data_IF_481976006993
#
_entry.id   IF_481976006993
#
_cell.length_a   1.000
_cell.length_b   1.000
_cell.length_c   1.000
_cell.angle_alpha   90.00
_cell.angle_beta   90.00
_cell.angle_gamma   90.00
#
_symmetry.space_group_name_H-M   'P 1'
#
loop_
_entity.id
_entity.type
_entity.pdbx_description
1 polymer ?
#
# COMPACT_ATOMS: atom_id res chain seq x y z
N UNK A 1 -19.36 153.52 64.46
CA UNK A 1 -19.96 152.91 64.70
C UNK A 1 -19.46 151.86 63.62
N UNK A 2 -18.51 151.85 62.73
CA UNK A 2 -18.55 150.65 61.57
C UNK A 2 -16.84 150.34 62.30
N UNK A 3 -16.20 150.84 63.23
CA UNK A 3 -14.78 150.52 63.49
C UNK A 3 -15.10 149.39 64.65
N UNK A 4 -16.22 149.01 65.17
CA UNK A 4 -16.96 147.89 66.62
C UNK A 4 -17.47 147.01 65.40
N UNK A 5 -18.27 146.80 64.16
CA UNK A 5 -18.60 145.72 63.69
C UNK A 5 -17.24 144.78 63.10
N UNK A 6 -16.34 145.51 62.47
CA UNK A 6 -15.27 145.04 61.64
C UNK A 6 -14.10 144.26 62.49
N UNK A 7 -14.52 144.16 63.80
CA UNK A 7 -13.47 143.43 65.15
C UNK A 7 -14.10 142.09 65.27
N UNK A 8 -15.43 142.22 65.53
CA UNK A 8 -15.99 140.77 65.38
C UNK A 8 -16.38 140.06 64.27
N UNK A 9 -16.08 140.30 63.08
CA UNK A 9 -15.93 139.63 61.97
C UNK A 9 -14.90 139.29 61.78
N UNK A 10 -13.64 139.67 62.43
CA UNK A 10 -12.21 139.00 62.03
C UNK A 10 -11.71 138.23 62.94
N UNK A 11 -11.73 138.05 64.28
CA UNK A 11 -11.89 137.10 65.22
C UNK A 11 -12.79 136.30 64.58
N UNK A 12 -13.96 135.95 64.17
CA UNK A 12 -15.08 134.85 63.73
C UNK A 12 -14.22 134.20 62.33
N UNK A 13 -13.56 134.83 61.63
CA UNK A 13 -13.10 134.20 60.80
C UNK A 13 -11.51 133.65 61.38
N UNK A 14 -10.84 134.19 62.51
CA UNK A 14 -9.55 133.55 62.62
C UNK A 14 -9.95 132.29 63.38
N UNK A 15 -11.40 131.86 64.46
CA UNK A 15 -11.85 131.03 64.82
C UNK A 15 -11.98 129.71 63.86
N UNK A 16 -12.26 130.11 62.85
CA UNK A 16 -13.08 129.50 61.58
C UNK A 16 -11.69 128.64 61.13
N UNK A 17 -10.42 129.79 60.99
CA UNK A 17 -8.87 129.76 60.08
C UNK A 17 -8.80 128.41 61.10
N UNK A 18 -8.41 128.82 62.40
CA UNK A 18 -7.70 127.65 63.46
C UNK A 18 -8.77 125.87 63.30
N UNK A 19 -10.16 126.46 63.40
CA UNK A 19 -10.97 125.12 63.14
C UNK A 19 -10.64 124.21 61.68
N UNK A 20 -10.40 125.14 61.23
CA UNK A 20 -10.25 124.48 59.56
C UNK A 20 -8.93 123.83 59.63
N UNK A 21 -8.03 124.36 60.19
CA UNK A 21 -6.80 123.87 60.50
C UNK A 21 -6.25 122.58 61.67
N UNK A 22 -7.01 122.62 62.28
CA UNK A 22 -7.57 121.43 63.16
C UNK A 22 -8.17 120.01 62.71
N UNK A 23 -9.09 120.38 61.74
CA UNK A 23 -9.70 119.45 61.03
C UNK A 23 -8.64 118.70 59.88
N UNK A 24 -8.08 119.88 59.26
CA UNK A 24 -6.81 118.96 58.07
C UNK A 24 -5.81 118.56 59.27
N UNK A 25 -5.30 118.70 60.34
CA UNK A 25 -4.52 117.91 61.33
C UNK A 25 -5.17 116.93 61.19
N UNK A 26 -6.43 116.92 61.97
CA UNK A 26 -7.34 115.18 62.23
C UNK A 26 -7.57 114.76 61.20
N UNK A 27 -7.85 115.20 59.89
CA UNK A 27 -7.67 114.22 58.64
C UNK A 27 -6.74 113.53 58.13
N UNK A 28 -5.50 114.22 58.43
CA UNK A 28 -4.06 114.05 57.80
C UNK A 28 -3.62 112.53 58.68
N UNK A 29 -4.14 112.67 60.72
CA UNK A 29 -3.31 111.76 60.78
C UNK A 29 -4.43 110.73 60.88
N UNK A 30 -5.86 110.68 60.88
CA UNK A 30 -6.98 109.48 60.17
C UNK A 30 -6.16 108.80 58.78
N UNK A 31 -5.97 109.50 57.58
CA UNK A 31 -5.40 109.38 56.52
C UNK A 31 -3.84 108.58 56.86
N UNK A 32 -2.97 108.26 57.71
CA UNK A 32 -1.92 107.89 58.45
C UNK A 32 -2.17 107.00 59.17
N UNK A 33 -3.08 107.03 59.87
CA UNK A 33 -3.84 105.67 60.82
C UNK A 33 -4.53 104.70 59.53
N UNK A 34 -5.14 104.93 58.52
CA UNK A 34 -5.52 103.90 57.44
C UNK A 34 -4.31 103.79 56.61
N UNK A 35 -3.51 104.47 56.41
CA UNK A 35 -2.46 103.83 55.69
C UNK A 35 -1.47 102.82 56.15
N UNK A 36 -1.20 103.40 58.03
CA UNK A 36 -0.48 102.02 58.41
C UNK A 36 -1.56 100.88 58.80
N UNK A 37 -2.72 100.87 58.74
CA UNK A 37 -3.73 99.44 59.14
C UNK A 37 -3.79 98.71 58.06
N UNK A 38 -4.01 99.37 56.37
CA UNK A 38 -3.75 98.86 55.46
C UNK A 38 -2.36 97.96 55.18
N UNK A 39 -1.37 99.14 55.33
CA UNK A 39 0.20 98.50 55.03
C UNK A 39 0.11 96.90 56.21
N UNK A 40 -0.39 97.23 57.50
CA UNK A 40 0.00 96.01 58.52
C UNK A 40 -0.95 94.86 57.93
N UNK A 41 -2.09 94.95 57.76
CA UNK A 41 -3.24 93.56 56.76
C UNK A 41 -2.44 93.31 55.55
N UNK A 42 -2.16 93.92 54.99
CA UNK A 42 -1.21 93.69 53.45
C UNK A 42 -0.30 92.70 53.84
N UNK A 43 0.38 93.25 54.84
CA UNK A 43 1.68 91.99 55.63
C UNK A 43 1.49 90.61 56.08
N UNK A 44 0.18 90.93 57.08
CA UNK A 44 -0.14 89.73 57.38
C UNK A 44 -0.77 88.82 56.42
N UNK A 45 -1.49 89.27 55.41
CA UNK A 45 -2.33 88.66 54.15
C UNK A 45 -1.05 87.78 53.82
N UNK A 46 0.19 88.47 53.06
CA UNK A 46 1.69 87.88 52.52
C UNK A 46 2.39 86.49 53.44
N UNK A 47 2.01 87.23 54.77
CA UNK A 47 2.91 86.17 55.80
C UNK A 47 1.75 85.13 55.62
N UNK A 48 0.91 84.89 55.97
CA UNK A 48 -0.02 83.90 55.81
C UNK A 48 -0.18 83.48 54.50
N UNK A 49 0.00 83.68 53.30
CA UNK A 49 0.19 83.07 52.01
C UNK A 49 0.98 82.35 51.74
N UNK A 50 2.16 83.52 52.01
CA UNK A 50 3.57 82.41 52.15
C UNK A 50 3.82 81.38 52.72
N UNK A 51 2.95 81.35 53.88
CA UNK A 51 3.20 80.30 55.18
C UNK A 51 2.20 79.26 54.25
N UNK A 52 0.86 79.46 53.94
CA UNK A 52 0.47 78.34 53.27
C UNK A 52 0.80 77.79 52.01
N UNK A 53 1.29 78.66 51.40
CA UNK A 53 2.13 78.11 49.83
C UNK A 53 3.39 76.90 50.40
N UNK A 54 4.14 77.60 51.26
CA UNK A 54 4.86 76.28 52.02
C UNK A 54 4.68 74.86 52.44
N UNK A 55 3.32 75.02 53.45
CA UNK A 55 3.14 74.00 53.72
C UNK A 55 2.33 73.38 52.88
N UNK A 56 2.12 73.61 51.69
CA UNK A 56 1.33 73.30 50.15
C UNK A 56 2.68 72.24 49.97
N UNK A 57 3.92 72.93 49.50
CA UNK A 57 5.02 72.78 49.03
C UNK A 57 5.30 71.49 49.77
N UNK A 58 5.44 71.25 51.07
CA UNK A 58 6.15 70.25 51.68
C UNK A 58 5.23 68.99 51.84
N UNK A 59 3.87 69.45 52.04
CA UNK A 59 2.89 68.38 51.63
C UNK A 59 3.02 67.82 50.78
N UNK A 60 2.98 68.23 49.23
CA UNK A 60 2.85 67.72 48.11
C UNK A 60 4.26 66.97 48.25
N UNK A 61 5.46 67.50 48.06
CA UNK A 61 6.93 67.04 47.85
C UNK A 61 6.79 65.38 49.08
N UNK A 62 6.41 65.40 50.02
CA UNK A 62 6.46 64.58 51.22
C UNK A 62 5.55 63.59 50.26
N UNK A 63 4.35 63.68 49.96
CA UNK A 63 3.48 62.76 49.14
C UNK A 63 4.43 61.68 48.05
N UNK A 64 5.06 62.99 47.27
CA UNK A 64 5.19 62.30 46.17
C UNK A 64 6.65 61.59 46.36
N UNK A 65 7.44 62.04 47.49
CA UNK A 65 8.41 60.82 48.08
C UNK A 65 7.88 59.84 48.56
N UNK A 66 6.42 59.71 49.32
CA UNK A 66 6.06 58.62 49.44
C UNK A 66 5.51 57.30 48.94
N UNK A 67 4.77 58.21 47.66
CA UNK A 67 4.54 57.80 46.70
C UNK A 67 5.44 57.04 45.78
N UNK A 68 6.62 57.30 45.79
CA UNK A 68 8.02 57.43 44.94
C UNK A 68 8.28 55.29 45.56
N UNK A 69 8.18 55.92 47.03
CA UNK A 69 9.17 54.90 47.55
C UNK A 69 7.97 53.63 47.87
N UNK A 70 6.73 53.77 47.74
CA UNK A 70 5.60 52.52 48.14
C UNK A 70 5.72 51.62 46.33
N UNK A 71 5.99 52.72 45.42
CA UNK A 71 5.72 52.13 43.84
C UNK A 71 7.84 51.39 43.55
N UNK A 72 8.68 51.80 44.25
CA UNK A 72 10.06 51.20 44.11
C UNK A 72 10.04 49.95 45.32
N UNK A 73 8.97 49.73 46.25
CA UNK A 73 9.26 48.29 47.29
C UNK A 73 8.05 47.65 46.20
N UNK A 74 6.71 47.59 46.30
CA UNK A 74 5.80 47.24 45.00
C UNK A 74 6.51 46.61 43.55
N UNK A 75 7.49 47.43 43.16
CA UNK A 75 8.29 46.61 42.17
C UNK A 75 9.35 45.84 42.16
N UNK A 76 9.87 45.94 43.31
CA UNK A 76 10.63 45.16 43.94
C UNK A 76 9.58 43.35 44.59
N UNK A 77 8.72 43.76 45.06
CA UNK A 77 7.84 42.52 45.93
C UNK A 77 7.81 41.94 44.18
N UNK A 78 6.90 42.32 42.95
CA UNK A 78 6.44 41.85 42.38
C UNK A 78 7.53 41.14 41.52
N UNK A 79 8.87 41.71 41.12
CA UNK A 79 10.10 41.03 41.28
C UNK A 79 10.11 39.30 41.78
N UNK A 80 10.52 39.72 42.80
CA UNK A 80 10.57 38.54 43.96
C UNK A 80 9.80 37.32 43.63
N UNK A 81 8.82 37.90 43.41
CA UNK A 81 6.99 37.04 43.06
C UNK A 81 7.48 36.13 41.69
N UNK A 82 7.93 37.08 40.91
CA UNK A 82 8.40 36.43 39.09
C UNK A 82 9.15 35.69 39.59
N UNK A 83 10.51 36.03 39.97
CA UNK A 83 12.08 35.11 40.32
C UNK A 83 11.32 33.66 40.53
N UNK A 84 10.24 33.92 41.96
CA UNK A 84 10.22 32.39 42.17
C UNK A 84 8.94 31.58 41.62
N UNK A 85 8.05 32.39 41.16
CA UNK A 85 6.89 31.53 40.13
C UNK A 85 8.61 30.79 39.11
N UNK A 86 8.85 31.39 38.36
CA UNK A 86 9.73 31.49 37.34
C UNK A 86 10.54 29.61 37.57
N UNK A 87 11.33 30.46 39.04
CA UNK A 87 12.16 29.05 39.30
C UNK A 87 11.27 27.25 39.35
N UNK A 88 10.24 28.01 40.58
CA UNK A 88 9.29 26.89 40.61
C UNK A 88 8.71 25.97 39.98
N UNK A 89 8.38 26.40 38.55
CA UNK A 89 7.73 26.25 37.10
C UNK A 89 9.22 25.28 36.53
N UNK A 90 10.13 26.42 36.51
CA UNK A 90 11.38 25.22 36.03
C UNK A 90 11.82 24.18 36.61
N UNK A 91 11.59 23.79 38.16
CA UNK A 91 11.71 22.99 38.96
C UNK A 91 10.54 21.49 38.56
N UNK A 92 9.33 21.98 38.36
CA UNK A 92 8.78 20.88 37.95
C UNK A 92 8.81 20.60 36.76
N UNK A 93 8.91 21.25 36.01
CA UNK A 93 9.34 20.87 34.13
C UNK A 93 10.53 19.92 34.34
N UNK A 94 11.70 20.29 34.87
CA UNK A 94 12.58 19.23 34.83
C UNK A 94 12.52 18.13 35.77
N UNK A 95 11.96 18.24 36.95
CA UNK A 95 11.21 16.36 37.30
C UNK A 95 10.31 15.83 36.72
N UNK A 96 9.40 16.65 36.25
CA UNK A 96 8.84 16.03 34.85
C UNK A 96 9.68 14.98 33.68
N UNK A 97 10.35 15.76 33.68
CA UNK A 97 11.07 15.78 31.94
C UNK A 97 12.06 14.85 32.59
N UNK A 98 12.99 14.15 33.68
CA UNK A 98 13.65 13.33 34.32
C UNK A 98 12.73 12.12 34.08
N UNK A 99 11.55 12.32 35.33
CA UNK A 99 10.48 10.95 35.08
C UNK A 99 10.09 10.64 33.80
N UNK A 100 9.80 11.23 32.85
CA UNK A 100 9.45 11.03 31.86
C UNK A 100 10.56 10.19 31.13
N UNK A 101 11.49 10.69 31.09
CA UNK A 101 13.28 9.73 30.48
C UNK A 101 13.09 8.82 31.13
N UNK A 102 12.82 8.44 32.52
CA UNK A 102 13.29 7.08 33.58
C UNK A 102 11.99 6.03 32.67
N UNK A 103 10.59 6.73 33.04
CA UNK A 103 10.00 5.49 32.44
C UNK A 103 10.04 5.13 31.01
N UNK A 104 10.51 6.12 30.08
CA UNK A 104 11.11 5.67 28.52
C UNK A 104 11.61 4.61 28.54
N UNK A 105 13.11 4.95 29.15
CA UNK A 105 14.36 4.06 29.14
C UNK A 105 13.60 3.00 29.70
N UNK A 106 12.95 2.91 31.18
CA UNK A 106 12.78 1.36 31.67
C UNK A 106 11.39 0.46 30.82
N UNK A 107 10.95 1.28 29.87
CA UNK A 107 10.02 0.40 29.04
C UNK A 107 10.14 0.05 27.98
N UNK A 108 11.70 0.85 27.10
CA UNK A 108 12.42 0.39 26.32
C UNK A 108 13.27 -0.87 26.16
N UNK A 109 14.01 -0.59 27.77
CA UNK A 109 14.39 -2.27 28.47
C UNK A 109 13.50 -3.19 28.35
N UNK A 110 12.33 -2.99 28.54
CA UNK A 110 11.42 -4.15 29.13
C UNK A 110 10.74 -4.66 27.20
N UNK A 111 10.77 -3.77 26.46
CA UNK A 111 10.75 -4.12 24.63
C UNK A 111 11.32 -4.84 24.30
N UNK A 112 12.92 -4.46 24.75
CA UNK A 112 13.97 -5.63 24.28
C UNK A 112 13.98 -6.67 24.43
N UNK A 113 13.74 -6.97 26.20
CA UNK A 113 13.79 -8.07 26.39
C UNK A 113 12.69 -8.95 26.16
N UNK A 114 11.60 -8.16 25.64
CA UNK A 114 10.34 -9.04 25.11
C UNK A 114 10.74 -9.59 24.48
N UNK A 115 11.22 -8.59 22.88
CA UNK A 115 11.92 -8.77 21.95
C UNK A 115 13.00 -9.86 21.46
N UNK A 116 13.78 -9.92 22.56
CA UNK A 116 14.80 -11.13 22.50
C UNK A 116 13.59 -12.39 22.75
N UNK A 117 13.02 -12.45 24.08
CA UNK A 117 12.37 -13.55 24.40
C UNK A 117 11.49 -14.07 23.13
N UNK A 118 10.56 -13.38 22.54
CA UNK A 118 9.92 -13.74 20.96
C UNK A 118 10.64 -14.66 19.77
N UNK A 119 11.73 -13.98 19.58
CA UNK A 119 12.87 -14.40 18.44
C UNK A 119 13.69 -15.85 19.27
N UNK A 120 13.77 -16.17 20.43
CA UNK A 120 13.83 -17.25 21.29
C UNK A 120 12.95 -18.27 20.79
N UNK A 121 11.76 -17.59 21.21
CA UNK A 121 9.91 -18.88 21.08
C UNK A 121 10.03 -19.01 19.68
N UNK A 122 10.44 -17.54 18.45
CA UNK A 122 10.10 -17.98 16.98
C UNK A 122 10.99 -19.18 16.76
N UNK A 123 12.49 -19.03 17.44
CA UNK A 123 13.67 -20.56 16.92
C UNK A 123 13.35 -21.16 17.07
N UNK A 124 12.75 -22.03 18.32
CA UNK A 124 12.53 -22.96 19.17
C UNK A 124 10.98 -23.90 18.19
N UNK A 125 10.44 -22.88 17.85
CA UNK A 125 9.09 -23.08 17.04
C UNK A 125 9.23 -23.88 15.98
N UNK A 126 10.30 -22.90 15.01
CA UNK A 126 11.31 -23.33 13.99
C UNK A 126 11.92 -24.83 13.78
N UNK A 127 12.29 -25.03 14.89
CA UNK A 127 12.89 -26.43 14.80
C UNK A 127 12.40 -27.23 15.31
N UNK A 128 10.87 -27.05 16.27
CA UNK A 128 10.04 -28.07 16.56
C UNK A 128 9.41 -28.29 14.84
N UNK A 129 8.81 -27.62 13.98
CA UNK A 129 8.56 -27.84 12.76
C UNK A 129 9.33 -28.75 12.03
N UNK A 130 10.51 -28.34 12.00
CA UNK A 130 11.33 -29.22 10.93
C UNK A 130 11.67 -30.71 11.89
N UNK A 131 11.81 -30.74 12.83
CA UNK A 131 11.49 -32.13 13.93
C UNK A 131 10.19 -32.85 13.13
N UNK A 132 8.89 -32.37 13.43
CA UNK A 132 7.57 -32.83 13.22
C UNK A 132 7.78 -33.26 11.86
N UNK A 133 8.13 -32.09 10.99
CA UNK A 133 8.17 -32.77 9.30
C UNK A 133 9.38 -34.27 9.07
N UNK A 134 10.58 -34.03 10.16
CA UNK A 134 11.35 -35.39 9.62
C UNK A 134 10.46 -36.63 10.07
N UNK A 135 9.74 -36.56 11.42
CA UNK A 135 8.56 -37.09 12.16
C UNK A 135 7.90 -38.20 10.63
N UNK A 136 6.96 -36.76 10.09
CA UNK A 136 5.90 -37.49 9.11
C UNK A 136 6.59 -37.82 8.02
N UNK A 137 7.78 -37.59 7.56
CA UNK A 137 8.53 -38.12 6.43
C UNK A 137 8.50 -40.09 7.11
N UNK A 138 9.09 -39.92 8.35
CA UNK A 138 9.35 -41.36 8.12
C UNK A 138 8.03 -41.96 8.24
N UNK A 139 7.02 -41.46 8.98
CA UNK A 139 5.78 -41.95 9.41
C UNK A 139 5.40 -42.34 8.04
N UNK A 140 5.33 -41.63 6.79
CA UNK A 140 4.63 -41.98 5.28
C UNK A 140 5.48 -43.14 4.63
N UNK A 141 7.04 -42.83 5.04
CA UNK A 141 8.10 -44.53 4.88
C UNK A 141 7.16 -45.15 5.85
N UNK A 142 7.16 -46.02 6.87
CA UNK A 142 6.85 -46.44 7.42
C UNK A 142 5.01 -47.24 6.62
N UNK A 143 4.19 -46.29 6.87
CA UNK A 143 3.12 -45.99 5.86
C UNK A 143 3.04 -46.67 4.57
N UNK A 144 4.03 -46.72 3.82
CA UNK A 144 4.22 -46.99 2.67
C UNK A 144 4.74 -48.73 2.72
N UNK A 145 5.67 -48.98 3.69
CA UNK A 145 6.27 -50.10 4.16
C UNK A 145 4.90 -51.60 4.49
N UNK A 146 4.27 -51.12 5.17
CA UNK A 146 3.29 -51.94 5.70
C UNK A 146 2.01 -51.72 4.68
N UNK A 147 1.84 -50.67 3.77
CA UNK A 147 0.85 -51.52 2.96
C UNK A 147 1.23 -52.11 1.89
N UNK A 148 2.82 -52.07 1.36
CA UNK A 148 3.92 -53.29 0.64
C UNK A 148 3.11 -54.82 1.15
N UNK A 149 3.75 -54.99 1.93
CA UNK A 149 3.78 -55.68 3.01
C UNK A 149 2.51 -56.65 3.54
N UNK A 150 1.44 -55.87 3.58
CA UNK A 150 -0.46 -56.62 4.15
C UNK A 150 -0.59 -57.27 3.34
N UNK A 151 -0.62 -57.04 2.21
CA UNK A 151 -1.25 -57.91 1.30
C UNK A 151 -0.25 -59.46 0.76
N UNK A 152 -0.58 -60.27 0.72
CA UNK A 152 -0.08 -61.35 0.35
C UNK A 152 0.58 -61.67 -0.83
N UNK A 153 2.24 -62.05 -0.71
CA UNK A 153 2.51 -62.17 -1.98
C UNK A 153 3.13 -60.64 -2.37
N UNK A 154 3.23 -59.65 -1.75
CA UNK A 154 4.23 -58.20 -2.06
C UNK A 154 5.63 -58.31 -1.58
N UNK A 155 6.12 -57.48 -1.66
CA UNK A 155 7.75 -57.40 -0.76
C UNK A 155 8.26 -56.03 -1.51
N UNK A 156 9.39 -55.82 -1.08
CA UNK A 156 10.21 -54.44 -1.14
C UNK A 156 11.29 -54.46 -1.67
N UNK A 157 11.96 -54.62 -2.88
CA UNK A 157 12.88 -54.50 -3.83
C UNK A 157 13.54 -53.60 -4.18
N UNK A 158 14.62 -53.32 -4.30
CA UNK A 158 15.66 -51.44 -4.33
C UNK A 158 14.36 -50.56 -4.06
N UNK A 159 13.46 -50.46 -2.89
CA UNK A 159 12.66 -49.35 -3.03
C UNK A 159 11.46 -49.49 -3.66
N UNK A 160 11.37 -50.00 -4.37
CA UNK A 160 9.82 -50.32 -5.21
C UNK A 160 9.07 -51.89 -4.63
N UNK A 161 7.83 -51.31 -4.10
CA UNK A 161 6.84 -52.33 -3.52
C UNK A 161 6.66 -53.25 -5.34
N UNK A 162 6.89 -54.80 -5.21
CA UNK A 162 7.21 -55.52 -6.38
C UNK A 162 5.80 -56.13 -5.57
N UNK A 163 5.39 -57.35 -6.38
CA UNK A 163 4.41 -58.50 -6.32
C UNK A 163 5.20 -59.43 -6.40
N UNK A 164 5.73 -60.73 -5.66
CA UNK A 164 6.57 -61.69 -5.96
C UNK A 164 5.41 -62.68 -5.84
N UNK A 165 4.67 -63.10 -5.30
CA UNK A 165 3.70 -64.19 -6.07
C UNK A 165 2.55 -63.82 -6.40
N UNK A 166 2.04 -64.15 -7.68
CA UNK A 166 1.67 -64.56 -8.60
C UNK A 166 0.30 -65.37 -8.11
N UNK A 167 -0.91 -64.55 -8.21
CA UNK A 167 -1.93 -65.58 -7.80
C UNK A 167 -2.54 -66.64 -8.75
N UNK A 168 -2.06 -66.61 -9.67
CA UNK A 168 -2.53 -67.66 -11.15
C UNK A 168 -1.30 -68.81 -11.02
N UNK A 169 -1.89 -69.75 -11.07
CA UNK A 169 -1.10 -70.79 -11.56
C UNK A 169 -0.21 -70.69 -13.23
N UNK A 170 0.98 -70.77 -12.94
CA UNK A 170 1.27 -70.69 -14.73
C UNK A 170 2.10 -69.41 -15.02
N UNK A 171 1.99 -67.87 -13.83
CA UNK A 171 2.37 -66.85 -14.27
C UNK A 171 4.06 -67.12 -12.89
N UNK A 172 4.58 -66.02 -13.55
CA UNK A 172 5.60 -65.53 -13.22
C UNK A 172 5.98 -63.93 -13.09
N UNK A 173 6.44 -63.66 -11.97
CA UNK A 173 6.63 -62.45 -11.81
C UNK A 173 7.98 -61.55 -12.57
N UNK A 174 7.48 -60.74 -13.06
CA UNK A 174 9.32 -59.91 -13.52
C UNK A 174 8.92 -58.61 -13.77
N UNK A 175 10.01 -57.96 -13.09
CA UNK A 175 9.99 -57.10 -12.54
C UNK A 175 8.77 -56.33 -11.86
N UNK A 176 7.66 -57.68 -10.85
CA UNK A 176 6.77 -56.85 -10.27
C UNK A 176 5.55 -57.12 -10.67
N UNK A 177 5.15 -57.66 -12.52
CA UNK A 177 4.10 -57.16 -12.99
C UNK A 177 4.56 -59.26 -13.03
N UNK A 178 3.08 -59.84 -13.02
CA UNK A 178 2.51 -60.92 -12.59
C UNK A 178 2.41 -61.38 -14.43
N UNK A 179 3.10 -61.45 -15.00
CA UNK A 179 3.17 -62.49 -17.00
C UNK A 179 3.26 -63.51 -17.07
N UNK A 180 2.28 -64.46 -17.69
CA UNK A 180 3.24 -65.89 -18.21
C UNK A 180 3.98 -66.52 -18.60
N UNK A 181 4.43 -67.68 -17.80
CA UNK A 181 5.60 -68.18 -17.61
C UNK A 181 5.99 -68.34 -19.67
N UNK A 182 4.80 -68.68 -20.46
CA UNK A 182 4.73 -68.56 -21.85
C UNK A 182 4.80 -67.46 -22.48
N UNK A 183 5.58 -67.34 -23.44
CA UNK A 183 5.91 -66.12 -24.57
C UNK A 183 4.28 -66.12 -25.44
N UNK A 184 3.61 -65.05 -25.17
CA UNK A 184 2.62 -64.60 -26.16
C UNK A 184 1.18 -64.70 -25.44
N UNK A 185 1.48 -66.01 -24.00
CA UNK A 185 0.34 -66.09 -23.20
C UNK A 185 -0.43 -65.21 -22.52
N UNK A 186 -2.17 -64.39 -22.78
CA UNK A 186 -3.13 -64.04 -22.03
C UNK A 186 -3.61 -64.46 -20.64
N UNK A 187 -3.97 -63.92 -20.15
CA UNK A 187 -4.55 -64.60 -18.56
C UNK A 187 -6.20 -64.41 -18.54
N UNK A 188 -6.78 -65.23 -18.71
CA UNK A 188 -8.64 -65.50 -19.53
C UNK A 188 -8.69 -66.28 -18.21
N UNK A 189 -9.86 -66.15 -16.95
CA UNK A 189 -10.59 -66.59 -16.49
C UNK A 189 -9.41 -67.80 -14.87
N UNK A 190 -8.63 -66.94 -14.96
CA UNK A 190 -7.60 -67.59 -13.86
C UNK A 190 -6.59 -68.61 -14.34
N UNK A 191 -6.25 -68.38 -15.78
CA UNK A 191 -5.15 -69.14 -16.15
C UNK A 191 -4.46 -68.53 -17.63
N UNK A 192 -3.61 -68.93 -17.64
CA UNK A 192 -2.66 -68.58 -18.59
C UNK A 192 -3.13 -69.53 -19.99
N UNK A 193 -3.87 -68.81 -21.33
CA UNK A 193 -3.89 -69.37 -22.05
C UNK A 193 -3.41 -68.04 -22.98
N UNK A 194 -3.45 -69.12 -24.48
CA UNK A 194 -2.93 -68.30 -25.97
C UNK A 194 -4.40 -67.76 -26.14
N UNK A 195 -4.36 -66.45 -26.81
CA UNK A 195 -5.66 -65.45 -27.86
C UNK A 195 -6.03 -66.34 -28.38
N UNK A 196 -7.78 -66.02 -28.70
CA UNK A 196 -8.21 -66.61 -29.73
C UNK A 196 -7.62 -66.67 -30.92
N UNK A 197 -7.56 -67.60 -31.64
CA UNK A 197 -6.90 -67.99 -33.39
C UNK A 197 -5.54 -67.92 -33.39
N UNK A 198 -5.10 -68.69 -32.09
CA UNK A 198 -3.42 -68.88 -31.81
C UNK A 198 -3.63 -70.33 -31.55
N UNK A 199 -2.47 -71.15 -32.08
CA UNK A 199 -2.53 -72.36 -31.38
C UNK A 199 -0.84 -72.77 -30.68
N UNK A 200 -0.23 -72.67 -30.07
CA UNK A 200 0.48 -73.23 -28.97
C UNK A 200 1.83 -74.65 -29.78
N UNK A 201 2.76 -73.69 -30.10
CA UNK A 201 4.03 -74.36 -30.76
C UNK A 201 4.73 -74.45 -30.04
N UNK A 202 5.66 -75.59 -29.65
CA UNK A 202 6.59 -75.55 -28.75
C UNK A 202 6.75 -74.22 -27.26
N UNK A 203 5.84 -74.34 -26.57
CA UNK A 203 5.10 -73.62 -25.62
C UNK A 203 5.35 -71.72 -25.93
N UNK A 204 5.40 -71.68 -27.47
CA UNK A 204 4.67 -70.39 -27.58
C UNK A 204 3.62 -70.10 -28.66
N UNK A 205 2.64 -69.14 -28.25
CA UNK A 205 1.18 -69.35 -28.89
C UNK A 205 1.92 -68.29 -30.01
N UNK A 206 0.97 -68.96 -31.05
CA UNK A 206 1.35 -68.69 -32.60
C UNK A 206 0.38 -68.31 -33.40
N UNK A 207 0.07 -67.45 -34.07
CA UNK A 207 -1.27 -67.24 -34.74
C UNK A 207 -1.44 -68.51 -35.97
N UNK A 208 -2.65 -68.94 -36.27
CA UNK A 208 -3.19 -69.92 -36.72
C UNK A 208 -3.13 -69.28 -38.16
N UNK A 209 -3.06 -67.68 -38.79
CA UNK A 209 -3.32 -67.53 -39.95
C UNK A 209 -2.22 -67.24 -40.68
N UNK A 210 -1.79 -67.31 -41.39
CA UNK A 210 -0.24 -66.84 -42.52
C UNK A 210 -0.97 -65.51 -42.27
N UNK A 211 0.44 -64.83 -42.19
CA UNK A 211 0.44 -62.91 -42.49
C UNK A 211 0.79 -62.37 -40.68
N UNK A 212 0.15 -63.20 -39.48
CA UNK A 212 -0.04 -62.44 -38.36
C UNK A 212 0.82 -62.66 -37.67
N UNK A 213 1.09 -61.50 -36.44
CA UNK A 213 1.80 -61.32 -35.71
C UNK A 213 0.91 -61.16 -34.24
N UNK A 214 2.07 -61.82 -33.83
CA UNK A 214 1.57 -61.40 -31.96
C UNK A 214 1.49 -60.17 -31.40
N UNK A 215 0.96 -59.40 -31.72
CA UNK A 215 0.79 -57.94 -30.67
C UNK A 215 -0.45 -57.42 -29.50
N UNK A 216 0.61 -57.10 -28.64
CA UNK A 216 -0.44 -57.11 -27.06
C UNK A 216 -1.34 -58.25 -26.91
N UNK A 217 -0.60 -59.20 -27.31
CA UNK A 217 -1.50 -60.38 -26.67
C UNK A 217 -2.84 -60.75 -27.41
N UNK A 218 -2.75 -60.05 -29.16
CA UNK A 218 -4.08 -60.62 -29.80
C UNK A 218 -2.94 -60.95 -31.06
N UNK A 219 -3.60 -61.38 -31.95
CA UNK A 219 -3.00 -62.03 -33.40
C UNK A 219 -3.32 -60.83 -34.23
N UNK A 220 -2.89 -59.82 -35.12
CA UNK A 220 -3.24 -58.86 -35.60
C UNK A 220 -1.99 -59.36 -36.93
N UNK A 221 -3.05 -58.58 -37.98
CA UNK A 221 -2.01 -58.70 -39.37
C UNK A 221 -0.53 -58.07 -39.38
N UNK A 222 0.47 -58.77 -39.65
CA UNK A 222 1.44 -57.90 -39.85
C UNK A 222 1.85 -56.43 -40.97
N UNK A 223 1.18 -56.56 -41.72
CA UNK A 223 0.52 -55.17 -42.60
C UNK A 223 -0.22 -54.19 -41.96
N UNK A 224 0.36 -53.35 -41.56
CA UNK A 224 -0.67 -52.40 -40.80
C UNK A 224 -2.04 -52.15 -41.50
N UNK A 225 -2.97 -51.66 -41.03
CA UNK A 225 -4.36 -51.77 -42.08
C UNK A 225 -4.76 -53.49 -42.43
N UNK A 226 -3.98 -53.79 -42.84
CA UNK A 226 -4.45 -55.18 -43.27
C UNK A 226 -5.76 -55.93 -42.56
N UNK A 227 -6.92 -56.72 -43.58
CA UNK A 227 -7.99 -57.37 -42.51
C UNK A 227 -7.88 -59.12 -42.78
N UNK A 228 -8.25 -60.02 -42.01
CA UNK A 228 -8.22 -60.98 -42.39
C UNK A 228 -9.49 -61.58 -43.55
N UNK A 229 -8.67 -62.17 -44.74
CA UNK A 229 -9.87 -62.69 -45.72
C UNK A 229 -9.60 -63.48 -46.39
N UNK A 230 -10.18 -64.82 -46.18
CA UNK A 230 -10.13 -66.45 -46.48
C UNK A 230 -8.96 -67.02 -45.94
N UNK A 231 -8.37 -66.89 -44.34
CA UNK A 231 -7.38 -67.47 -43.73
C UNK A 231 -6.13 -67.03 -44.22
N UNK A 232 -5.76 -65.57 -44.65
CA UNK A 232 -4.65 -64.61 -45.18
C UNK A 232 -4.58 -63.23 -44.87
N UNK A 233 -4.03 -62.83 -44.46
CA UNK A 233 -3.85 -61.41 -44.20
C UNK A 233 -3.70 -60.60 -45.17
N UNK A 234 -4.94 -59.72 -45.93
CA UNK A 234 -4.61 -58.92 -47.02
C UNK A 234 -5.12 -57.43 -46.46
N UNK A 235 -4.46 -56.74 -47.35
CA UNK A 235 -5.00 -55.30 -47.87
C UNK A 235 -6.62 -55.44 -48.47
N UNK A 236 -7.64 -54.88 -48.07
CA UNK A 236 -8.85 -54.91 -47.91
C UNK A 236 -9.08 -53.67 -48.89
N UNK A 237 -10.45 -53.91 -50.17
CA UNK A 237 -11.30 -53.38 -51.12
C UNK A 237 -9.96 -52.13 -51.46
N UNK A 238 -9.92 -51.59 -52.37
CA UNK A 238 -9.35 -50.41 -52.81
C UNK A 238 -8.15 -49.84 -52.39
N UNK A 239 -7.38 -50.92 -50.77
CA UNK A 239 -6.24 -50.67 -50.80
C UNK A 239 -4.93 -51.65 -51.16
N UNK A 240 -3.68 -50.70 -51.58
CA UNK A 240 -2.77 -51.38 -51.35
C UNK A 240 -1.56 -51.51 -51.01
N UNK A 241 -1.20 -52.38 -50.84
CA UNK A 241 -0.13 -52.53 -49.97
C UNK A 241 1.28 -52.23 -50.59
N UNK A 242 1.83 -50.89 -49.64
CA UNK A 242 3.20 -49.88 -49.73
C UNK A 242 3.92 -50.20 -48.59
N UNK A 243 4.96 -50.54 -48.76
CA UNK A 243 5.95 -51.05 -47.70
C UNK A 243 5.45 -51.24 -46.41
N UNK A 244 4.76 -52.73 -46.41
CA UNK A 244 3.87 -52.74 -45.50
C UNK A 244 2.84 -52.46 -44.42
N UNK A 245 2.45 -51.31 -44.88
CA UNK A 245 1.22 -50.67 -44.75
C UNK A 245 -0.03 -50.77 -45.83
N UNK A 246 -1.19 -51.21 -45.56
CA UNK A 246 -2.49 -50.47 -46.80
C UNK A 246 -2.29 -49.25 -46.78
N UNK A 247 -2.10 -49.37 -47.83
CA UNK A 247 -2.36 -47.37 -48.41
C UNK A 247 -3.40 -47.22 -49.09
N UNK A 248 -4.34 -46.49 -48.52
CA UNK A 248 -5.65 -45.96 -49.22
C UNK A 248 -5.17 -44.44 -50.77
N UNK A 249 -5.44 -44.35 -51.60
CA UNK A 249 -5.29 -43.20 -52.61
C UNK A 249 -5.48 -41.67 -51.93
N UNK A 250 -4.88 -40.92 -52.95
CA UNK A 250 -4.96 -39.72 -51.99
C UNK A 250 -6.26 -39.06 -51.72
N UNK A 251 -6.43 -38.83 -50.48
CA UNK A 251 -7.83 -37.99 -50.37
C UNK A 251 -8.37 -39.10 -49.30
N UNK A 252 -8.58 -40.49 -49.57
CA UNK A 252 -8.77 -41.78 -48.60
C UNK A 252 -7.92 -41.90 -47.49
N UNK A 253 -8.94 -42.24 -46.25
CA UNK A 253 -8.78 -42.79 -45.22
C UNK A 253 -9.49 -44.47 -44.88
N UNK A 254 -7.99 -45.16 -44.34
CA UNK A 254 -8.68 -46.41 -44.33
C UNK A 254 -9.08 -46.72 -42.88
N UNK A 255 -10.30 -47.30 -42.97
CA UNK A 255 -11.60 -47.16 -42.31
C UNK A 255 -12.38 -48.74 -41.95
N UNK A 256 -11.26 -49.74 -41.12
CA UNK A 256 -11.69 -50.94 -40.63
C UNK A 256 -11.79 -52.17 -41.99
N UNK A 257 -10.13 -51.47 -42.75
CA UNK A 257 -9.47 -52.11 -43.80
C UNK A 257 -10.27 -51.91 -45.14
N UNK A 258 -10.95 -50.90 -44.99
CA UNK A 258 -11.69 -50.12 -46.54
C UNK A 258 -11.22 -48.60 -46.85
N UNK A 259 -11.02 -48.45 -47.68
CA UNK A 259 -10.62 -47.08 -48.13
C UNK A 259 -11.53 -46.06 -47.88
N UNK A 260 -11.77 -45.06 -47.30
CA UNK A 260 -13.44 -43.89 -47.25
C UNK A 260 -12.51 -42.89 -47.62
N UNK A 261 -13.43 -42.11 -48.28
CA UNK A 261 -13.07 -40.63 -48.62
C UNK A 261 -13.32 -39.75 -47.13
N UNK A 262 -12.57 -38.77 -46.73
CA UNK A 262 -12.26 -38.03 -45.50
C UNK A 262 -13.60 -37.34 -45.91
N UNK A 263 -14.06 -36.95 -47.02
CA UNK A 263 -15.39 -35.96 -46.83
C UNK A 263 -16.41 -37.26 -47.54
N UNK A 264 -17.64 -36.68 -46.96
CA UNK A 264 -18.79 -37.71 -46.78
C UNK A 264 -19.44 -37.00 -48.43
N UNK A 265 -18.28 -35.66 -48.92
CA UNK A 265 -19.26 -35.82 -50.29
C UNK A 265 -18.05 -36.01 -51.35
N UNK A 266 -17.51 -37.42 -51.49
CA UNK A 266 -16.56 -37.86 -52.06
C UNK A 266 -17.04 -38.88 -52.28
N UNK A 267 -16.41 -40.07 -53.44
CA UNK A 267 -16.04 -40.90 -53.96
C UNK A 267 -15.06 -41.44 -54.46
N UNK A 268 -14.67 -42.56 -54.28
CA UNK A 268 -13.38 -42.94 -55.53
C UNK A 268 -13.70 -42.90 -57.00
N UNK A 269 -12.81 -42.26 -57.43
CA UNK A 269 -12.79 -42.40 -58.81
C UNK A 269 -11.42 -42.63 -59.12
N UNK A 270 -10.73 -43.93 -59.61
CA UNK A 270 -9.55 -44.32 -59.68
C UNK A 270 -8.52 -43.98 -58.71
N UNK A 271 -7.38 -43.65 -58.46
CA UNK A 271 -6.50 -43.53 -57.58
C UNK A 271 -6.50 -42.18 -56.63
N UNK A 272 -7.82 -41.99 -56.50
CA UNK A 272 -8.05 -40.54 -56.01
C UNK A 272 -9.17 -40.28 -55.29
N UNK A 273 -9.79 -39.80 -54.35
CA UNK A 273 -10.77 -38.93 -53.58
C UNK A 273 -11.64 -38.11 -54.27
N UNK A 274 -12.59 -38.01 -55.25
CA UNK A 274 -12.82 -36.34 -55.71
C UNK A 274 -14.19 -35.88 -55.27
N UNK A 275 -14.48 -34.83 -55.07
CA UNK A 275 -15.34 -33.75 -54.26
C UNK A 275 -16.47 -33.63 -54.99
N UNK A 276 -17.81 -33.86 -54.83
CA UNK A 276 -18.82 -33.55 -55.45
C UNK A 276 -18.58 -31.52 -55.64
N UNK A 277 -18.45 -30.93 -54.79
CA UNK A 277 -18.21 -29.48 -54.27
C UNK A 277 -16.98 -29.12 -54.61
N UNK A 278 -16.42 -28.37 -55.51
CA UNK A 278 -15.47 -27.45 -55.91
C UNK A 278 -15.84 -26.65 -57.24
N UNK A 279 -15.97 -25.62 -56.60
CA UNK A 279 -15.41 -24.24 -57.56
C UNK A 279 -15.93 -23.48 -55.84
N UNK A 280 -15.32 -21.92 -56.25
CA UNK A 280 -14.96 -20.27 -55.47
C UNK A 280 -13.54 -20.63 -54.41
N UNK A 281 -12.79 -20.09 -55.01
CA UNK A 281 -12.16 -19.65 -53.92
C UNK A 281 -11.32 -19.71 -52.65
N UNK A 282 -9.93 -20.30 -53.20
CA UNK A 282 -8.48 -19.72 -51.75
C UNK A 282 -8.51 -18.24 -51.92
N UNK A 283 -7.86 -18.26 -50.83
CA UNK A 283 -7.05 -16.92 -50.87
C UNK A 283 -7.73 -15.39 -50.11
N UNK A 284 -7.56 -15.44 -48.80
CA UNK A 284 -7.03 -13.82 -48.61
C UNK A 284 -6.95 -13.69 -47.05
N UNK A 285 -6.14 -13.44 -46.59
CA UNK A 285 -5.10 -12.94 -45.31
C UNK A 285 -6.06 -11.68 -44.49
N UNK A 286 -6.61 -12.18 -43.60
CA UNK A 286 -7.59 -10.98 -42.38
C UNK A 286 -6.96 -11.66 -40.94
N UNK A 287 -6.51 -11.86 -40.41
CA UNK A 287 -6.78 -12.09 -39.36
C UNK A 287 -5.17 -12.03 -38.24
N UNK A 288 -4.75 -10.82 -38.64
CA UNK A 288 -3.78 -10.47 -37.38
C UNK A 288 -3.97 -8.70 -36.41
N UNK A 289 -5.24 -8.40 -36.84
CA UNK A 289 -5.44 -7.28 -36.44
C UNK A 289 -6.20 -6.99 -35.14
N UNK A 290 -6.95 -8.30 -34.63
CA UNK A 290 -8.01 -8.41 -33.63
C UNK A 290 -6.89 -8.47 -32.38
N UNK A 291 -6.02 -9.35 -32.24
CA UNK A 291 -5.35 -9.78 -31.31
C UNK A 291 -4.61 -8.54 -30.83
N UNK A 292 -4.12 -7.88 -31.76
CA UNK A 292 -3.33 -6.54 -31.21
C UNK A 292 -3.77 -5.30 -29.81
N UNK A 293 -5.37 -5.09 -30.45
CA UNK A 293 -6.75 -4.50 -29.51
C UNK A 293 -7.18 -5.10 -28.59
N UNK A 294 -6.88 -6.46 -28.40
CA UNK A 294 -7.39 -7.13 -27.17
C UNK A 294 -6.63 -7.05 -26.16
N UNK A 295 -5.19 -7.21 -26.76
CA UNK A 295 -3.55 -6.61 -25.51
C UNK A 295 -3.75 -5.43 -24.84
N UNK A 296 -3.80 -4.69 -25.78
CA UNK A 296 -4.03 -3.07 -25.24
C UNK A 296 -4.94 -2.94 -24.15
N UNK A 297 -6.30 -3.72 -24.43
CA UNK A 297 -7.49 -3.40 -23.57
C UNK A 297 -6.83 -4.19 -22.19
N UNK A 298 -6.65 -5.51 -22.16
CA UNK A 298 -5.79 -5.82 -20.91
C UNK A 298 -4.65 -5.43 -20.49
N UNK A 299 -4.13 -4.64 -20.53
CA UNK A 299 -2.71 -3.93 -19.80
C UNK A 299 -3.63 -2.84 -19.39
N UNK A 300 -4.61 -1.80 -20.05
CA UNK A 300 -4.94 -0.36 -19.52
C UNK A 300 -6.06 -0.64 -18.16
N UNK A 301 -7.03 -2.51 -18.29
CA UNK A 301 -7.00 -2.19 -17.44
C UNK A 301 -6.85 -2.87 -16.09
N UNK A 302 -5.62 -3.20 -16.03
CA UNK A 302 -4.65 -3.62 -15.11
C UNK A 302 -4.39 -2.08 -14.53
N UNK A 303 -3.70 -1.28 -15.05
CA UNK A 303 -3.33 -0.02 -14.52
C UNK A 303 -4.17 0.67 -13.79
N UNK A 304 -5.44 0.22 -14.14
CA UNK A 304 -6.60 1.30 -13.92
C UNK A 304 -7.08 1.05 -12.15
N UNK A 305 -6.77 -0.44 -11.90
CA UNK A 305 -7.55 -1.53 -10.95
C UNK A 305 -6.21 -0.86 -9.71
N UNK A 306 -5.03 -0.99 -10.31
CA UNK A 306 -3.72 -0.30 -9.36
C UNK A 306 -3.55 0.86 -8.88
N UNK A 307 -3.98 1.60 -9.85
CA UNK A 307 -4.36 3.06 -9.19
C UNK A 307 -5.49 2.92 -8.25
N UNK A 308 -6.50 2.74 -8.35
CA UNK A 308 -7.56 2.64 -7.51
C UNK A 308 -7.17 1.90 -6.22
N UNK A 309 -6.10 0.66 -5.75
CA UNK A 309 -6.00 0.16 -4.93
C UNK A 309 -4.61 1.27 -3.94
N UNK A 310 -3.99 2.11 -4.74
CA UNK A 310 -2.75 3.18 -4.23
C UNK A 310 -3.92 4.11 -3.71
N UNK A 311 -4.78 4.70 -4.44
CA UNK A 311 -5.76 6.15 -3.41
C UNK A 311 -6.08 5.31 -1.98
N UNK A 312 -6.88 3.95 -2.13
CA UNK A 312 -7.62 3.85 -1.28
C UNK A 312 -6.50 3.66 0.10
N UNK A 313 -5.60 3.59 -0.06
CA UNK A 313 -4.29 3.15 1.18
C UNK A 313 -3.88 4.76 1.43
N UNK A 314 -4.07 6.08 0.88
CA UNK A 314 -3.30 6.35 0.64
C UNK A 314 -4.49 8.13 2.04
N UNK A 315 -5.59 7.44 1.66
CA UNK A 315 -6.91 8.07 2.27
C UNK A 315 -6.58 8.22 3.82
N UNK A 316 -6.00 7.25 4.48
CA UNK A 316 -5.78 6.92 5.84
C UNK A 316 -4.64 7.59 6.80
N UNK A 317 -4.18 8.04 5.92
CA UNK A 317 -2.71 8.71 6.81
C UNK A 317 -1.99 10.57 6.48
N UNK A 318 -3.00 11.19 6.07
CA UNK A 318 -2.14 12.29 5.50
C UNK A 318 -3.22 13.96 4.99
N UNK A 319 -4.17 14.39 6.09
CA UNK A 319 -5.52 14.59 5.53
C UNK A 319 -5.16 16.65 5.22
N UNK A 320 -3.76 16.92 4.90
CA UNK A 320 -3.50 18.27 4.42
C UNK A 320 -2.40 18.69 3.47
N UNK A 321 -1.92 17.46 2.88
CA UNK A 321 -1.06 17.51 1.67
C UNK A 321 -1.44 16.98 0.50
N UNK A 322 -2.79 16.68 0.10
CA UNK A 322 -3.29 15.53 -0.15
C UNK A 322 -3.21 16.01 -1.68
N UNK A 323 -3.97 17.31 -1.12
CA UNK A 323 -4.26 18.08 -3.19
C UNK A 323 -3.55 18.41 -3.68
N UNK A 324 -2.15 19.09 -3.41
CA UNK A 324 -0.89 19.53 -3.99
C UNK A 324 -0.27 18.16 -4.62
N UNK A 325 -0.02 16.99 -3.59
CA UNK A 325 0.52 15.85 -4.46
C UNK A 325 -0.61 15.64 -5.89
N UNK A 326 -1.71 15.08 -5.38
CA UNK A 326 -2.99 14.55 -6.70
C UNK A 326 -2.78 15.50 -7.53
N UNK A 327 -2.72 16.68 -7.41
CA UNK A 327 -2.34 17.65 -8.54
C UNK A 327 -0.82 17.42 -9.54
N UNK A 328 -0.17 17.53 -8.72
CA UNK A 328 1.30 16.82 -9.49
C UNK A 328 1.39 15.29 -10.08
N UNK A 329 0.62 14.43 -9.13
CA UNK A 329 0.25 13.37 -9.93
C UNK A 329 -0.41 13.16 -11.35
N UNK A 330 -1.27 14.40 -11.28
CA UNK A 330 -2.42 14.00 -12.80
C UNK A 330 -1.63 15.47 -13.58
N UNK A 331 -0.79 16.10 -13.42
CA UNK A 331 -0.09 16.82 -14.25
C UNK A 331 0.85 16.39 -14.98
N UNK A 332 1.70 15.15 -14.29
CA UNK A 332 2.72 14.05 -14.85
C UNK A 332 2.47 12.97 -15.74
N UNK A 333 1.05 12.59 -15.66
CA UNK A 333 0.40 11.66 -16.19
C UNK A 333 -0.10 12.23 -17.73
N UNK A 334 -0.65 13.83 -17.86
CA UNK A 334 -0.88 14.37 -18.91
C UNK A 334 0.35 14.28 -19.25
N UNK A 335 1.49 14.97 -19.25
CA UNK A 335 2.98 15.08 -19.29
C UNK A 335 2.78 13.95 -20.41
N UNK A 336 3.04 12.51 -19.49
CA UNK A 336 3.33 11.58 -19.98
C UNK A 336 2.23 10.98 -21.72
N UNK A 337 1.56 10.96 -21.39
CA UNK A 337 0.82 10.93 -22.32
C UNK A 337 1.22 11.44 -23.69
N UNK A 338 1.03 12.81 -23.49
CA UNK A 338 1.19 13.76 -24.21
C UNK A 338 3.05 13.35 -25.30
N UNK A 339 4.13 13.15 -24.45
CA UNK A 339 4.98 12.88 -25.29
C UNK A 339 5.10 11.42 -25.75
N UNK A 340 3.93 10.79 -25.31
CA UNK A 340 3.69 8.83 -26.26
C UNK A 340 2.94 9.12 -27.33
N UNK A 341 1.73 10.44 -27.67
CA UNK A 341 1.41 10.77 -28.70
C UNK A 341 2.61 11.53 -29.69
N UNK A 342 2.82 12.28 -29.27
CA UNK A 342 4.17 13.14 -30.49
C UNK A 342 4.99 12.55 -30.62
N UNK A 343 5.66 11.32 -29.92
CA UNK A 343 6.20 10.27 -30.29
C UNK A 343 5.82 9.03 -31.59
N UNK A 344 4.01 8.97 -31.10
CA UNK A 344 3.67 8.07 -32.24
C UNK A 344 3.08 8.90 -33.33
N UNK A 345 3.15 10.52 -33.25
CA UNK A 345 3.22 11.10 -34.76
C UNK A 345 4.36 11.21 -35.12
N UNK A 346 5.82 11.95 -34.45
CA UNK A 346 6.96 11.42 -35.33
C UNK A 346 7.32 10.39 -35.92
N UNK A 347 7.05 9.28 -35.44
CA UNK A 347 7.01 7.87 -36.34
C UNK A 347 6.15 7.74 -37.37
N UNK A 348 5.05 8.04 -37.45
CA UNK A 348 4.44 8.10 -38.47
C UNK A 348 4.66 9.38 -39.72
N UNK A 349 5.25 10.48 -39.12
CA UNK A 349 5.78 10.87 -40.07
C UNK A 349 7.24 10.91 -40.81
N UNK A 350 8.08 10.03 -39.69
CA UNK A 350 9.03 9.51 -40.61
C UNK A 350 9.01 8.20 -41.61
N UNK A 351 8.09 7.83 -41.20
CA UNK A 351 7.71 6.50 -42.16
C UNK A 351 6.79 7.10 -43.90
N UNK A 352 6.42 8.15 -43.52
CA UNK A 352 6.19 9.18 -44.37
C UNK A 352 6.68 9.78 -45.23
N UNK A 353 7.68 10.38 -44.72
CA UNK A 353 8.74 11.23 -45.10
C UNK A 353 10.29 10.23 -45.90
N UNK A 354 10.13 9.10 -45.46
CA UNK A 354 11.24 7.69 -46.04
C UNK A 354 10.26 7.19 -47.07
N UNK A 355 8.96 7.22 -47.34
CA UNK A 355 8.44 6.66 -48.34
C UNK A 355 8.53 7.91 -49.31
N UNK A 356 8.69 9.29 -49.16
CA UNK A 356 8.69 10.01 -50.38
C UNK A 356 9.92 10.42 -51.25
N UNK A 357 10.71 9.75 -50.58
CA UNK A 357 12.45 9.73 -51.13
C UNK A 357 12.69 8.55 -51.50
#
# INVERSE_FOLDING_TARGET
MSSLINGSTNDQIQLLEQKIENIKNEFIIIDQSIYNNLTDIENRIISNFSKADQNLYINTTTLDRRIYTNITSLKNDIKVIQIAADTNLLLNTTVLDWRIFNNISQLNSTFQNVSLKLRDINDSLLKQKEAIQKQQNTINNLTYQINCTSNLGFSIINGSCIQLVCPISGQQSINGICQCININQIVKNGYCVCPLNSQVVRITCICNIGGQVMLNGQCVCSTTGAIVMNDVCTCGVNSSNISNTCSCPSGASLVNGVCTCTNINAYISGNQCVNKAQMVCASARTQTQLCKVILVFVLLIQVRLVQRAFAQLLVKRYRTHIVLVQLLVHLLIIVLVHVELIAQTYQTHVVVLLALT
#
